data_IF_031362899763
#
_entry.id   IF_031362899763
#
_cell.length_a   1.000
_cell.length_b   1.000
_cell.length_c   1.000
_cell.angle_alpha   90.00
_cell.angle_beta   90.00
_cell.angle_gamma   90.00
#
_symmetry.space_group_name_H-M   'P 1'
#
loop_
_entity.id
_entity.type
_entity.pdbx_description
1 polymer ?
#
# COMPACT_ATOMS: atom_id res chain seq x y z
N UNK A 1 50.79 -3.28 -25.86
CA UNK A 1 49.83 -2.71 -25.43
C UNK A 1 48.99 -2.96 -24.05
N UNK A 2 49.30 -1.47 -23.24
CA UNK A 2 48.72 -1.50 -22.01
C UNK A 2 48.77 -0.09 -22.04
N UNK A 3 47.64 0.55 -21.65
CA UNK A 3 46.82 1.75 -21.73
C UNK A 3 47.14 2.15 -20.45
N UNK A 4 48.11 3.13 -19.85
CA UNK A 4 48.15 4.06 -18.92
C UNK A 4 46.90 5.01 -18.76
N UNK A 5 46.21 4.48 -17.79
CA UNK A 5 44.83 5.33 -17.17
C UNK A 5 45.57 6.54 -16.01
N UNK A 6 45.62 7.79 -15.83
CA UNK A 6 44.77 8.64 -14.41
C UNK A 6 44.93 10.18 -15.20
N UNK A 7 44.15 10.50 -15.19
CA UNK A 7 43.49 11.92 -15.34
C UNK A 7 44.28 12.97 -14.59
N UNK A 8 44.39 14.21 -14.94
CA UNK A 8 44.52 15.44 -14.89
C UNK A 8 43.96 15.71 -13.75
N UNK A 9 44.10 16.37 -12.30
CA UNK A 9 43.62 18.02 -11.92
C UNK A 9 42.52 18.28 -11.66
N UNK A 10 42.31 18.84 -10.32
CA UNK A 10 41.35 19.73 -9.09
C UNK A 10 41.68 20.62 -9.88
N UNK A 11 41.05 21.84 -10.35
CA UNK A 11 40.62 23.13 -10.51
C UNK A 11 39.44 23.32 -10.35
N UNK A 12 39.04 23.53 -9.13
CA UNK A 12 37.77 23.67 -8.82
C UNK A 12 38.11 25.75 -8.96
N UNK A 13 37.38 26.27 -9.96
CA UNK A 13 37.37 27.77 -9.65
C UNK A 13 36.13 27.94 -9.57
N UNK A 14 35.39 29.31 -9.44
CA UNK A 14 34.64 30.04 -8.83
C UNK A 14 34.04 30.46 -10.10
N UNK A 15 32.15 30.22 -10.04
CA UNK A 15 31.54 31.52 -10.47
C UNK A 15 29.97 31.47 -9.52
N UNK A 16 29.76 32.27 -8.67
CA UNK A 16 28.47 32.89 -8.75
C UNK A 16 27.97 33.51 -9.26
N UNK A 17 26.80 32.93 -10.22
CA UNK A 17 26.16 33.67 -10.80
C UNK A 17 24.85 33.98 -10.44
N UNK A 18 24.64 35.07 -9.98
CA UNK A 18 22.91 35.59 -9.54
C UNK A 18 22.07 35.72 -10.50
N UNK A 19 21.15 34.52 -10.18
CA UNK A 19 20.51 34.47 -11.43
C UNK A 19 18.85 35.07 -10.69
N UNK A 20 17.78 36.27 -11.53
CA UNK A 20 16.90 36.91 -11.13
C UNK A 20 15.58 36.18 -11.13
N UNK A 21 15.13 35.75 -9.81
CA UNK A 21 13.59 34.59 -9.79
C UNK A 21 12.86 35.80 -10.42
N UNK A 22 12.42 35.98 -11.45
CA UNK A 22 11.58 36.31 -12.14
C UNK A 22 9.83 35.31 -11.21
N UNK A 23 9.06 35.69 -10.42
CA UNK A 23 8.01 34.98 -10.13
C UNK A 23 7.20 35.37 -11.27
N UNK A 24 6.72 33.91 -11.78
CA UNK A 24 5.68 33.86 -12.82
C UNK A 24 4.31 33.89 -11.82
N UNK A 25 3.09 34.50 -12.08
CA UNK A 25 2.27 34.26 -11.70
C UNK A 25 1.03 33.12 -11.96
N UNK A 26 1.00 32.30 -11.03
CA UNK A 26 0.22 31.08 -11.14
C UNK A 26 -0.61 30.77 -12.40
N UNK A 27 -0.67 29.48 -12.58
CA UNK A 27 -1.72 29.52 -13.33
C UNK A 27 -2.67 28.10 -12.33
N UNK A 28 -4.17 28.77 -12.71
CA UNK A 28 -4.89 27.44 -11.91
C UNK A 28 -5.08 26.22 -12.62
N UNK A 29 -4.26 25.16 -12.56
CA UNK A 29 -4.62 23.94 -13.25
C UNK A 29 -5.85 23.41 -12.83
N UNK A 30 -6.91 24.09 -13.85
CA UNK A 30 -8.04 23.00 -13.51
C UNK A 30 -8.15 21.75 -14.34
N UNK A 31 -7.76 20.89 -13.39
CA UNK A 31 -8.49 19.34 -13.80
C UNK A 31 -9.87 19.04 -13.82
N UNK A 32 -9.85 18.27 -15.27
CA UNK A 32 -11.35 17.40 -14.90
C UNK A 32 -11.80 16.91 -14.13
N UNK A 33 -12.98 17.54 -13.30
CA UNK A 33 -13.59 16.80 -12.30
C UNK A 33 -14.41 15.58 -12.99
N UNK A 34 -13.62 14.31 -12.75
CA UNK A 34 -14.03 12.98 -13.02
C UNK A 34 -15.85 12.54 -13.08
N UNK A 35 -16.84 12.37 -13.10
CA UNK A 35 -18.26 12.59 -12.84
C UNK A 35 -18.49 11.74 -11.46
N UNK A 36 -18.51 12.16 -10.27
CA UNK A 36 -18.89 11.18 -9.29
C UNK A 36 -20.40 10.54 -9.30
N UNK A 37 -20.49 9.40 -10.22
CA UNK A 37 -21.31 8.19 -10.43
C UNK A 37 -20.91 6.80 -10.51
N UNK A 38 -19.65 6.50 -9.40
CA UNK A 38 -19.87 4.94 -8.75
C UNK A 38 -19.22 5.06 -7.22
N UNK A 39 -20.18 5.42 -6.80
CA UNK A 39 -20.36 4.98 -5.27
C UNK A 39 -21.30 4.07 -5.26
N UNK A 40 -20.80 2.94 -5.40
CA UNK A 40 -21.68 1.22 -5.06
C UNK A 40 -20.87 1.10 -3.92
N UNK A 41 -20.75 1.25 -2.78
CA UNK A 41 -20.12 0.47 -1.37
C UNK A 41 -20.19 1.72 -0.55
N UNK A 42 -20.90 2.13 0.08
CA UNK A 42 -20.44 2.27 1.61
C UNK A 42 -19.70 1.51 2.05
N UNK A 43 -18.45 1.41 2.47
CA UNK A 43 -17.61 0.45 3.36
C UNK A 43 -18.06 0.97 4.55
N UNK A 44 -17.78 0.24 5.19
CA UNK A 44 -18.60 0.29 6.61
C UNK A 44 -17.69 0.66 7.43
N UNK A 45 -17.67 1.99 7.92
CA UNK A 45 -16.55 3.05 8.44
C UNK A 45 -15.41 2.48 9.53
N UNK A 46 -14.38 1.94 8.98
CA UNK A 46 -13.69 0.83 9.95
C UNK A 46 -12.88 1.96 11.29
N UNK A 47 -13.75 2.66 12.29
CA UNK A 47 -14.39 2.84 13.64
C UNK A 47 -14.56 1.67 14.18
N UNK A 48 -15.17 0.27 13.92
CA UNK A 48 -15.74 -0.66 14.76
C UNK A 48 -15.25 -0.53 16.31
N UNK A 49 -16.04 0.33 17.05
CA UNK A 49 -16.31 0.81 18.48
C UNK A 49 -15.11 0.37 19.09
N UNK A 50 -13.46 0.73 19.26
CA UNK A 50 -12.69 0.40 19.70
C UNK A 50 -11.48 1.48 18.77
N UNK A 51 -11.16 2.43 19.93
CA UNK A 51 -10.39 3.59 19.63
C UNK A 51 -8.97 3.20 19.71
N UNK A 52 -8.20 2.80 19.01
CA UNK A 52 -6.94 2.52 18.99
C UNK A 52 -6.52 0.88 19.02
N UNK A 53 -7.32 -0.04 18.56
CA UNK A 53 -7.84 -1.27 18.08
C UNK A 53 -7.04 -1.38 16.71
N UNK A 54 -6.74 -2.09 16.22
CA UNK A 54 -6.19 -2.74 14.80
C UNK A 54 -7.23 -3.25 14.30
N UNK A 55 -7.05 -3.12 12.59
CA UNK A 55 -7.91 -3.48 11.75
C UNK A 55 -7.53 -3.62 10.59
N UNK A 56 -7.71 -4.65 9.71
CA UNK A 56 -6.95 -4.39 8.21
C UNK A 56 -8.52 -3.67 7.62
N UNK A 57 -8.44 -3.37 6.69
CA UNK A 57 -9.84 -2.97 5.82
C UNK A 57 -9.47 -4.00 4.23
N UNK A 58 -11.10 -4.36 4.02
CA UNK A 58 -11.47 -4.79 2.79
C UNK A 58 -10.95 -4.15 1.47
N UNK A 59 -10.24 -4.75 0.56
CA UNK A 59 -9.14 -3.88 -0.36
C UNK A 59 -9.83 -4.69 -1.48
N UNK A 60 -9.67 -3.68 -2.36
CA UNK A 60 -9.95 -3.88 -4.04
C UNK A 60 -8.43 -3.55 -4.88
N UNK A 61 -8.34 -4.76 -5.22
CA UNK A 61 -7.24 -5.23 -5.96
C UNK A 61 -7.71 -5.26 -7.66
N UNK A 62 -6.84 -4.94 -9.05
CA UNK A 62 -6.50 -4.69 -10.08
C UNK A 62 -5.74 -5.52 -10.78
N UNK A 63 -6.04 -7.07 -11.02
CA UNK A 63 -4.70 -7.49 -12.31
C UNK A 63 -3.77 -6.60 -12.56
N UNK A 64 -2.27 -6.63 -12.89
CA UNK A 64 -1.55 -5.83 -13.70
C UNK A 64 -0.47 -5.63 -12.28
N UNK A 65 -0.50 -4.93 -11.47
CA UNK A 65 0.54 -4.80 -10.71
C UNK A 65 0.91 -6.39 -9.93
N UNK A 66 2.09 -6.17 -9.49
CA UNK A 66 2.68 -7.25 -9.16
C UNK A 66 2.20 -7.48 -7.88
N UNK A 67 1.58 -6.54 -7.18
CA UNK A 67 1.49 -6.79 -5.34
C UNK A 67 -0.26 -6.01 -5.09
N UNK A 68 -0.86 -6.73 -3.98
CA UNK A 68 -1.97 -5.90 -3.49
C UNK A 68 -1.49 -5.40 -1.85
N UNK A 69 -1.67 -4.13 -2.33
CA UNK A 69 -1.54 -3.40 -0.90
C UNK A 69 -3.05 -3.29 0.08
N UNK A 70 -2.81 -4.31 1.62
CA UNK A 70 -3.98 -4.47 1.91
C UNK A 70 -3.65 -3.47 3.56
N UNK A 71 -4.04 -2.25 3.73
CA UNK A 71 -3.94 -1.43 4.48
C UNK A 71 -4.21 -2.05 6.38
N UNK A 72 -4.05 -1.57 7.45
CA UNK A 72 -4.11 -1.91 8.81
C UNK A 72 -3.91 -0.64 9.31
N UNK A 73 -4.87 0.06 9.89
CA UNK A 73 -5.39 0.95 10.49
C UNK A 73 -5.03 0.96 12.29
N UNK A 74 -5.05 1.78 13.04
CA UNK A 74 -4.68 1.59 14.09
C UNK A 74 -5.48 3.40 14.89
N UNK A 75 -6.19 3.93 14.80
CA UNK A 75 -6.86 5.00 15.07
C UNK A 75 -7.37 5.55 16.56
N UNK A 76 -6.95 6.17 16.98
CA UNK A 76 -6.13 7.60 16.88
C UNK A 76 -4.80 6.84 16.74
N UNK A 77 -3.50 7.01 16.06
CA UNK A 77 -2.17 6.53 16.74
C UNK A 77 -1.69 6.61 17.92
N UNK A 78 -0.93 5.87 18.09
CA UNK A 78 -0.08 5.65 19.75
C UNK A 78 1.57 5.80 19.89
N UNK A 79 2.00 6.40 20.74
CA UNK A 79 3.55 6.19 20.83
C UNK A 79 4.10 4.74 21.13
N UNK A 80 3.10 3.65 21.22
CA UNK A 80 4.00 1.95 21.54
C UNK A 80 3.57 1.31 19.98
N UNK A 81 4.48 1.13 19.47
CA UNK A 81 4.82 0.01 18.90
C UNK A 81 3.46 -1.30 18.64
N UNK A 82 2.72 -1.63 17.53
CA UNK A 82 2.12 -2.23 17.31
C UNK A 82 2.93 -4.00 16.52
N UNK A 83 2.96 -4.84 17.33
CA UNK A 83 3.42 -6.14 16.16
C UNK A 83 2.21 -6.66 15.63
N UNK A 84 2.04 -7.53 14.43
CA UNK A 84 0.82 -8.21 14.15
C UNK A 84 1.31 -9.37 13.18
N UNK A 85 1.04 -10.59 13.86
CA UNK A 85 1.06 -11.49 13.02
C UNK A 85 0.09 -11.88 11.44
N UNK A 86 0.52 -12.60 10.49
CA UNK A 86 -1.15 -12.23 9.27
C UNK A 86 -1.01 -13.58 8.69
N UNK A 87 -2.36 -13.85 8.16
CA UNK A 87 -2.07 -15.08 7.13
C UNK A 87 -3.07 -14.95 6.09
N UNK A 88 -2.93 -15.38 4.83
CA UNK A 88 -4.33 -15.30 3.94
C UNK A 88 -4.54 -16.55 3.93
N UNK A 89 -5.83 -16.45 3.38
CA UNK A 89 -7.42 -17.02 4.03
C UNK A 89 -7.42 -17.49 2.21
N UNK A 90 -7.82 -18.61 1.78
CA UNK A 90 -8.51 -18.58 0.36
C UNK A 90 -9.76 -18.74 0.39
N UNK A 91 -10.14 -18.19 -0.60
CA UNK A 91 -11.67 -18.41 -0.74
C UNK A 91 -11.75 -18.62 -2.04
N UNK A 92 -12.59 -17.25 -3.24
CA UNK A 92 -12.54 -17.94 -4.71
C UNK A 92 -11.02 -17.72 -5.13
N UNK A 93 -10.67 -17.20 -4.70
CA UNK A 93 -9.10 -16.81 -5.09
C UNK A 93 -8.29 -18.18 -4.43
N UNK A 94 -7.69 -18.68 -5.66
CA UNK A 94 -6.63 -19.89 -4.87
C UNK A 94 -5.07 -19.51 -4.68
N UNK A 95 -4.23 -19.49 -3.65
CA UNK A 95 -3.42 -19.37 -3.70
C UNK A 95 -2.22 -20.29 -4.51
N UNK A 96 -1.03 -19.65 -4.77
CA UNK A 96 -0.21 -20.32 -5.85
C UNK A 96 -0.68 -20.08 -7.59
N UNK A 97 -1.95 -19.63 -7.77
CA UNK A 97 -2.80 -19.45 -8.79
C UNK A 97 -3.26 -17.88 -8.71
N UNK A 98 -3.88 -17.48 -7.90
CA UNK A 98 -4.26 -15.70 -8.08
C UNK A 98 -3.29 -15.05 -7.21
N UNK A 99 -2.70 -15.82 -6.51
CA UNK A 99 -1.38 -14.97 -5.52
C UNK A 99 -0.78 -15.78 -4.80
N UNK A 100 0.81 -15.50 -3.73
CA UNK A 100 1.03 -16.39 -3.27
C UNK A 100 0.68 -16.00 -2.19
N UNK A 101 0.19 -17.20 -1.48
CA UNK A 101 -0.43 -17.76 0.35
C UNK A 101 0.85 -17.48 0.65
N UNK A 102 0.41 -16.61 2.02
CA UNK A 102 1.58 -16.27 3.05
C UNK A 102 0.74 -17.04 4.47
N UNK A 103 1.03 -17.87 5.09
CA UNK A 103 0.99 -18.70 6.35
C UNK A 103 1.48 -18.32 7.53
N UNK A 104 2.36 -17.20 7.74
CA UNK A 104 3.05 -16.78 8.89
C UNK A 104 3.64 -15.25 8.26
N UNK A 105 3.20 -14.38 7.97
CA UNK A 105 3.81 -12.75 7.90
C UNK A 105 3.57 -12.53 8.86
N UNK A 106 4.79 -10.68 8.85
CA UNK A 106 4.72 -9.82 10.28
C UNK A 106 4.50 -8.61 9.65
N UNK A 107 3.52 -7.90 10.38
CA UNK A 107 3.82 -6.03 10.37
C UNK A 107 3.93 -5.46 11.63
N UNK A 108 4.67 -4.81 11.05
CA UNK A 108 4.75 -3.49 12.17
C UNK A 108 3.86 -2.29 12.42
N UNK A 109 3.06 -1.75 13.28
CA UNK A 109 2.73 -0.49 13.31
C UNK A 109 3.65 0.02 13.70
N UNK A 110 4.70 1.15 13.52
CA UNK A 110 5.72 1.89 14.19
C UNK A 110 4.84 3.00 15.01
N UNK A 111 5.33 2.98 15.69
CA UNK A 111 5.66 4.58 17.03
C UNK A 111 4.87 5.48 16.52
N UNK A 112 3.66 6.30 16.42
CA UNK A 112 2.96 7.51 16.19
C UNK A 112 2.70 7.18 14.97
N UNK A 113 2.46 6.31 14.07
CA UNK A 113 1.71 5.65 12.49
C UNK A 113 0.16 5.36 13.04
N UNK A 114 -0.73 5.68 12.58
CA UNK A 114 -2.02 5.54 12.10
C UNK A 114 -2.47 3.87 11.36
N UNK A 115 -1.30 3.60 10.67
CA UNK A 115 -1.49 2.63 10.01
C UNK A 115 -0.09 1.77 9.65
N UNK A 116 -0.35 0.75 8.45
CA UNK A 116 0.69 0.18 8.03
C UNK A 116 0.14 -0.62 7.08
N UNK A 117 0.61 -0.95 5.92
CA UNK A 117 0.25 -2.01 4.82
C UNK A 117 0.95 -3.37 5.17
N UNK A 118 0.32 -4.42 4.59
CA UNK A 118 0.51 -5.35 4.02
C UNK A 118 0.69 -5.75 2.52
N UNK A 119 2.07 -6.05 2.18
CA UNK A 119 1.81 -6.33 0.70
C UNK A 119 1.77 -7.80 0.40
N UNK A 120 0.73 -8.31 -0.24
CA UNK A 120 0.55 -9.68 -0.77
C UNK A 120 0.73 -9.61 -2.22
N UNK A 121 1.58 -10.40 -2.61
CA UNK A 121 1.88 -10.75 -4.12
C UNK A 121 0.95 -11.66 -5.07
N UNK A 122 0.39 -10.52 -5.71
CA UNK A 122 -0.50 -11.13 -7.00
C UNK A 122 0.35 -12.34 -7.88
N UNK A 123 -0.05 -12.99 -8.70
CA UNK A 123 0.51 -14.01 -9.85
C UNK A 123 -0.86 -13.57 -11.03
N UNK A 124 0.31 -13.32 -12.12
CA UNK A 124 -0.75 -12.27 -13.08
C UNK A 124 -1.35 -13.89 -14.01
N UNK A 125 -2.46 -13.31 -13.77
CA UNK A 125 -3.44 -14.32 -14.47
C UNK A 125 -4.11 -13.43 -15.20
N UNK A 126 -3.91 -13.65 -16.82
CA UNK A 126 -4.50 -13.04 -18.31
C UNK A 126 -5.69 -13.26 -18.33
N UNK A 127 -6.12 -14.67 -17.71
CA UNK A 127 -7.71 -15.52 -18.22
C UNK A 127 -8.74 -14.81 -16.96
N UNK A 128 -8.39 -13.71 -16.06
CA UNK A 128 -9.21 -13.50 -15.12
C UNK A 128 -10.37 -13.03 -15.53
N UNK A 129 -11.38 -13.94 -15.87
CA UNK A 129 -12.80 -12.67 -16.46
C UNK A 129 -13.71 -12.11 -15.69
N UNK A 130 -13.64 -13.14 -14.21
CA UNK A 130 -14.72 -12.79 -12.90
C UNK A 130 -13.78 -12.16 -11.73
N UNK A 131 -14.42 -11.30 -10.66
CA UNK A 131 -14.09 -10.77 -9.73
C UNK A 131 -13.98 -12.06 -8.53
N UNK A 132 -12.41 -12.36 -8.39
CA UNK A 132 -12.16 -13.17 -7.03
C UNK A 132 -11.73 -12.91 -5.80
N UNK A 133 -11.99 -13.47 -4.59
CA UNK A 133 -11.72 -12.68 -3.52
C UNK A 133 -10.70 -13.82 -2.43
N UNK A 134 -9.58 -13.02 -1.69
CA UNK A 134 -9.35 -14.21 -0.51
C UNK A 134 -9.61 -13.04 0.64
N UNK A 135 -9.25 -13.79 1.91
CA UNK A 135 -9.13 -13.10 3.02
C UNK A 135 -7.69 -12.72 3.55
N UNK A 136 -7.83 -11.31 4.71
CA UNK A 136 -6.33 -11.30 5.12
C UNK A 136 -7.15 -11.48 6.80
N UNK A 137 -6.30 -12.50 7.34
CA UNK A 137 -6.85 -12.73 8.67
C UNK A 137 -5.14 -12.32 9.92
N UNK A 138 -5.31 -11.25 10.69
CA UNK A 138 -4.48 -10.62 11.84
C UNK A 138 -4.87 -11.88 12.73
N UNK A 139 -3.60 -12.42 13.23
CA UNK A 139 -3.18 -13.09 14.46
C UNK A 139 -2.34 -12.67 15.58
N UNK A 140 -2.52 -13.12 16.77
CA UNK A 140 -1.30 -12.65 17.33
C UNK A 140 -0.44 -11.41 17.66
N UNK A 141 -1.63 -10.65 17.68
CA UNK A 141 -1.55 -8.92 18.11
C UNK A 141 -0.65 -8.19 19.61
N UNK A 142 0.16 -7.84 19.36
CA UNK A 142 0.24 -7.15 20.65
C UNK A 142 1.06 -5.96 20.37
N UNK A 143 0.44 -5.21 21.71
CA UNK A 143 0.37 -4.03 21.52
C UNK A 143 -0.85 -2.84 21.35
N UNK A 144 -1.64 -3.62 21.02
CA UNK A 144 -3.18 -3.47 21.14
C UNK A 144 -4.44 -4.30 20.86
N UNK A 145 -5.17 -4.07 21.07
CA UNK A 145 -6.87 -5.09 20.92
C UNK A 145 -6.96 -5.06 19.19
N UNK A 146 -8.04 -5.66 18.60
CA UNK A 146 -8.50 -6.34 17.71
C UNK A 146 -9.43 -5.36 17.30
N UNK A 147 -10.15 -5.05 16.56
CA UNK A 147 -11.54 -4.47 16.32
C UNK A 147 -12.13 -5.16 15.32
N UNK A 148 -11.15 -5.29 14.45
CA UNK A 148 -12.12 -6.65 13.11
C UNK A 148 -10.65 -7.83 12.75
N UNK A 149 -10.83 -8.93 13.07
CA UNK A 149 -9.43 -9.53 12.66
C UNK A 149 -9.09 -10.07 11.13
N UNK A 150 -10.05 -9.81 10.24
CA UNK A 150 -9.95 -10.14 9.46
C UNK A 150 -10.28 -9.02 7.47
N UNK A 151 -9.91 -9.16 7.09
CA UNK A 151 -10.05 -8.48 5.72
C UNK A 151 -10.42 -8.73 4.40
N UNK A 152 -11.41 -8.75 3.41
CA UNK A 152 -11.49 -9.40 2.06
C UNK A 152 -11.03 -8.50 1.47
N UNK A 153 -10.22 -9.13 0.28
CA UNK A 153 -9.17 -8.81 -0.80
C UNK A 153 -10.19 -8.85 -2.11
N UNK A 154 -10.76 -8.12 -2.43
CA UNK A 154 -11.50 -8.47 -4.08
C UNK A 154 -10.33 -8.26 -4.95
N UNK A 155 -9.81 -9.68 -6.06
CA UNK A 155 -9.35 -9.50 -7.17
C UNK A 155 -9.86 -8.74 -8.09
N UNK A 156 -9.99 -7.87 -8.70
CA UNK A 156 -10.06 -7.47 -10.74
C UNK A 156 -9.87 -8.09 -11.58
N UNK A 157 -10.44 -8.37 -12.85
CA UNK A 157 -9.91 -8.49 -13.69
C UNK A 157 -9.35 -7.12 -14.14
N UNK A 158 -7.73 -7.38 -15.40
CA UNK A 158 -6.95 -5.84 -15.55
C UNK A 158 -8.54 -5.11 -16.65
N UNK A 159 -8.49 -4.19 -16.11
CA UNK A 159 -8.60 -2.72 -16.72
C UNK A 159 -8.39 -2.98 -18.05
N UNK A 160 -8.96 -3.19 -19.59
CA UNK A 160 -8.29 -2.74 -20.90
C UNK A 160 -8.18 -1.16 -20.91
#
# INVERSE_FOLDING_TARGET
MIRLLRLPLLTAAAAALLMAVTMLPGSPATAPVRPVNQVLGLSPSPTSGCPGCVQPLDTLCWEGPPRCMVPVLRTPPRSTPVTIHYRTVAMTARPGIDYVGVSSGTLVIQPNQSSAEIAIQLIPNPGLAEDRTFGVELFAVSGAGVARPMATVTLRPAQH
#
